data_IF_965227619060
#
_entry.id   IF_965227619060
#
_cell.length_a   1.000
_cell.length_b   1.000
_cell.length_c   1.000
_cell.angle_alpha   90.00
_cell.angle_beta   90.00
_cell.angle_gamma   90.00
#
_symmetry.space_group_name_H-M   'P 1'
#
loop_
_entity.id
_entity.type
_entity.pdbx_description
1 polymer ?
#
# COMPACT_ATOMS: atom_id res chain seq x y z
N UNK A 1 -13.50 5.25 18.52
CA UNK A 1 -12.83 6.39 17.79
C UNK A 1 -12.31 5.66 16.40
N UNK A 2 -12.50 5.86 15.65
CA UNK A 2 -11.95 5.06 13.85
C UNK A 2 -11.67 6.14 13.21
N UNK A 3 -9.86 5.69 12.69
CA UNK A 3 -9.35 6.93 12.28
C UNK A 3 -9.54 6.10 10.57
N UNK A 4 -9.69 6.97 10.00
CA UNK A 4 -10.09 6.72 8.43
C UNK A 4 -8.55 7.83 8.01
N UNK A 5 -8.23 6.79 6.75
CA UNK A 5 -7.13 7.45 6.06
C UNK A 5 -7.43 7.08 4.65
N UNK A 6 -7.01 8.11 3.73
CA UNK A 6 -7.87 7.66 2.22
C UNK A 6 -5.88 7.41 2.04
N UNK A 7 -6.11 5.68 0.66
CA UNK A 7 -5.12 5.14 0.29
C UNK A 7 -4.18 6.18 -0.70
N UNK A 8 -5.13 7.29 -1.05
CA UNK A 8 -3.92 7.96 -1.71
C UNK A 8 -2.84 8.76 -0.87
N UNK A 9 -2.75 9.07 0.36
CA UNK A 9 -2.20 9.30 0.90
C UNK A 9 -1.27 8.44 2.30
N UNK A 10 -1.25 6.92 1.81
CA UNK A 10 -0.36 6.34 1.84
C UNK A 10 1.31 6.23 1.26
N UNK A 11 1.96 6.40 1.66
CA UNK A 11 3.17 7.00 1.02
C UNK A 11 4.29 5.65 1.30
N UNK A 12 5.54 5.29 0.92
CA UNK A 12 6.51 3.93 1.26
C UNK A 12 7.21 4.94 2.30
N UNK A 13 7.37 3.97 3.61
CA UNK A 13 8.56 4.55 4.85
C UNK A 13 9.47 5.67 4.41
N UNK A 14 9.63 6.46 5.05
CA UNK A 14 10.87 7.33 4.41
C UNK A 14 11.87 7.70 5.88
N UNK A 15 10.94 7.77 6.90
CA UNK A 15 11.57 7.92 7.90
C UNK A 15 10.77 7.67 9.08
N UNK A 16 11.01 7.19 10.50
CA UNK A 16 10.36 6.98 11.97
C UNK A 16 9.18 7.01 12.44
N UNK A 17 8.55 7.97 11.47
CA UNK A 17 7.13 8.59 12.28
C UNK A 17 6.28 8.08 11.44
N UNK A 18 4.72 7.37 11.99
CA UNK A 18 3.79 6.93 11.35
C UNK A 18 3.79 5.70 10.42
N UNK A 19 5.15 5.11 10.67
CA UNK A 19 5.42 3.06 10.12
C UNK A 19 3.74 2.60 10.66
N UNK A 20 3.30 1.72 9.98
CA UNK A 20 2.88 0.45 10.49
C UNK A 20 3.24 -0.51 9.79
N UNK A 21 3.50 -1.74 10.21
CA UNK A 21 4.29 -3.00 9.25
C UNK A 21 3.16 -3.64 9.03
N UNK A 22 2.98 -4.02 7.80
CA UNK A 22 2.00 -4.72 7.00
C UNK A 22 2.33 -5.92 6.19
N UNK A 23 1.48 -6.97 6.23
CA UNK A 23 1.69 -8.02 5.58
C UNK A 23 0.82 -7.64 4.49
N UNK A 24 2.41 -8.10 3.12
CA UNK A 24 1.77 -8.05 1.74
C UNK A 24 0.92 -10.07 1.60
N UNK A 25 -0.33 -10.38 1.72
CA UNK A 25 -1.01 -11.30 1.46
C UNK A 25 -0.69 -11.66 -0.14
N UNK A 26 -0.49 -11.33 -0.98
CA UNK A 26 -0.74 -10.74 -2.50
C UNK A 26 -0.13 -9.91 -3.63
N UNK A 27 0.82 -10.64 -4.43
CA UNK A 27 1.14 -9.94 -5.15
C UNK A 27 0.93 -10.10 -6.79
N UNK A 28 -0.17 -9.42 -7.28
CA UNK A 28 -0.67 -9.62 -8.90
C UNK A 28 0.49 -8.55 -9.75
N UNK A 29 1.14 -9.50 -10.89
CA UNK A 29 1.42 -8.55 -11.62
C UNK A 29 0.51 -8.08 -12.58
N UNK A 30 0.61 -7.10 -13.20
CA UNK A 30 -0.22 -6.50 -14.74
C UNK A 30 -0.04 -6.10 -15.24
N UNK A 31 1.01 -6.52 -16.49
CA UNK A 31 1.67 -5.17 -17.54
C UNK A 31 3.55 -5.11 -16.32
N UNK A 32 3.30 -3.57 -16.39
CA UNK A 32 4.54 -2.85 -15.53
C UNK A 32 3.81 -2.62 -14.27
N UNK A 33 2.73 -3.24 -13.88
CA UNK A 33 2.42 -2.76 -12.53
C UNK A 33 2.73 -4.04 -11.68
N UNK A 34 2.17 -3.27 -10.67
CA UNK A 34 2.32 -4.81 -9.63
C UNK A 34 0.87 -4.04 -8.45
N UNK A 35 -0.40 -4.66 -8.25
CA UNK A 35 -1.08 -4.69 -7.17
C UNK A 35 -0.48 -5.32 -5.79
N UNK A 36 -0.47 -5.21 -4.88
CA UNK A 36 -0.14 -5.58 -3.00
C UNK A 36 -1.80 -5.44 -2.47
N UNK A 37 -1.67 -6.16 -2.35
CA UNK A 37 -2.98 -6.77 -1.28
C UNK A 37 -2.11 -6.49 0.12
N UNK A 38 -2.30 -5.90 1.10
CA UNK A 38 -2.05 -5.37 2.35
C UNK A 38 -2.89 -5.63 3.81
N UNK A 39 -2.08 -6.52 4.54
CA UNK A 39 -3.18 -6.57 5.87
C UNK A 39 -2.36 -5.56 6.84
N UNK A 40 -3.40 -5.36 7.45
CA UNK A 40 -2.73 -3.77 8.46
C UNK A 40 -3.92 -4.10 9.76
N UNK A 41 -3.44 -4.52 10.58
CA UNK A 41 -4.24 -4.97 11.71
C UNK A 41 -5.22 -6.09 10.71
N UNK A 42 -6.83 -5.55 11.02
CA UNK A 42 -7.64 -6.48 10.63
C UNK A 42 -8.76 -5.71 9.52
N UNK A 43 -7.57 -5.06 8.77
CA UNK A 43 -8.31 -4.64 7.86
C UNK A 43 -7.35 -4.80 6.36
N UNK A 44 -8.13 -5.01 4.63
CA UNK A 44 -7.28 -5.45 4.13
C UNK A 44 -7.45 -3.87 3.14
N UNK A 45 -6.02 -3.53 2.45
CA UNK A 45 -5.86 -2.99 1.37
C UNK A 45 -5.23 -3.10 0.31
N UNK A 46 -5.82 -2.26 -0.94
CA UNK A 46 -4.82 -3.08 -1.80
C UNK A 46 -4.08 -1.80 -2.22
N UNK A 47 -2.95 -1.75 -2.53
CA UNK A 47 -1.87 -0.64 -3.47
C UNK A 47 -1.63 -1.04 -4.72
N UNK A 48 -1.29 0.22 -5.54
CA UNK A 48 -0.65 -0.32 -6.72
C UNK A 48 0.87 0.21 -6.75
N UNK A 49 1.81 -0.82 -7.37
CA UNK A 49 2.80 0.05 -7.54
C UNK A 49 3.30 -0.15 -8.64
N UNK A 50 4.32 0.88 -9.74
CA UNK A 50 5.18 0.70 -10.73
C UNK A 50 5.89 0.04 -10.78
N UNK A 51 6.72 -0.87 -11.72
CA UNK A 51 7.49 -1.60 -11.56
C UNK A 51 8.57 -0.39 -12.10
N UNK A 52 8.54 0.80 -12.43
CA UNK A 52 9.55 1.89 -12.75
C UNK A 52 9.62 2.88 -11.60
N UNK A 53 9.12 3.17 -10.75
CA UNK A 53 9.20 3.63 -9.67
C UNK A 53 8.72 2.92 -8.21
N UNK A 54 9.41 3.11 -6.83
CA UNK A 54 8.95 2.54 -5.63
C UNK A 54 7.81 3.34 -4.99
N UNK A 55 7.49 4.36 -5.64
CA UNK A 55 6.09 5.37 -5.72
C UNK A 55 5.03 3.89 -5.48
N UNK A 56 4.37 3.69 -4.24
CA UNK A 56 2.93 2.97 -4.74
C UNK A 56 2.35 4.18 -4.25
N UNK A 57 1.53 4.11 -5.92
CA UNK A 57 0.30 4.97 -6.12
C UNK A 57 -1.22 4.27 -6.02
N UNK A 58 -1.94 4.21 -5.36
CA UNK A 58 -2.95 3.84 -4.43
C UNK A 58 -3.92 4.24 -5.82
N UNK A 59 -4.63 3.46 -6.79
CA UNK A 59 -5.84 3.87 -7.72
C UNK A 59 -7.19 3.04 -7.21
N UNK A 60 -8.57 3.88 -8.06
CA UNK A 60 -9.64 3.08 -7.30
C UNK A 60 -10.87 2.99 -8.56
#
# INVERSE_FOLDING_TARGET
MTLGIRLENIVPPDGEENISKSRVSVVEPVGDQSYLHLEVGDDQLTAKVSSENQDISIEY
#
